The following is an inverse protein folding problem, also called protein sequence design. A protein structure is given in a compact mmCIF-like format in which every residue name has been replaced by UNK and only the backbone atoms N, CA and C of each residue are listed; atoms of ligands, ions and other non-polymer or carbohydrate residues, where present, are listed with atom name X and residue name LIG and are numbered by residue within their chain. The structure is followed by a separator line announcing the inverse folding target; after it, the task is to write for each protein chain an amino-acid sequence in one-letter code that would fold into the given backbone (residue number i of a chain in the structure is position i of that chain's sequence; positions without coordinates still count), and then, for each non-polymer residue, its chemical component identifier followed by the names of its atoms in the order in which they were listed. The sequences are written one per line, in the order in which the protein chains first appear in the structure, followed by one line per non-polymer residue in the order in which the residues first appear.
data_IF_987021336815
#
_entry.id   IF_987021336815
#
_cell.length_a   1.000
_cell.length_b   1.000
_cell.length_c   1.000
_cell.angle_alpha   90.00
_cell.angle_beta   90.00
_cell.angle_gamma   90.00
#
_symmetry.space_group_name_H-M   'P 1'
#
loop_
_entity.id
_entity.type
_entity.pdbx_description
1 polymer ?
#
# COMPACT_ATOMS: atom_id res chain seq x y z
N UNK A 1 -18.58 -13.97 -84.50
CA UNK A 1 -17.67 -12.94 -84.18
C UNK A 1 -18.45 -12.47 -82.45
N UNK A 2 -19.23 -13.42 -81.84
CA UNK A 2 -19.83 -13.66 -80.76
C UNK A 2 -18.56 -14.51 -79.77
N UNK A 3 -17.83 -15.13 -80.09
CA UNK A 3 -17.19 -16.15 -79.41
C UNK A 3 -15.93 -15.34 -78.48
N UNK A 4 -15.20 -14.82 -79.34
CA UNK A 4 -14.25 -14.04 -78.79
C UNK A 4 -13.89 -12.40 -77.50
N UNK A 5 -15.97 -12.91 -77.67
CA UNK A 5 -15.49 -11.17 -76.28
C UNK A 5 -15.60 -12.34 -75.34
N UNK A 6 -16.44 -13.24 -74.92
CA UNK A 6 -16.39 -14.06 -73.61
C UNK A 6 -15.20 -14.22 -72.77
N UNK A 7 -14.25 -14.99 -74.14
CA UNK A 7 -13.21 -15.17 -73.10
C UNK A 7 -12.02 -13.74 -72.93
N UNK A 8 -11.83 -12.87 -73.42
CA UNK A 8 -11.53 -12.13 -72.77
C UNK A 8 -11.60 -11.34 -71.59
N UNK A 9 -13.27 -11.18 -71.37
CA UNK A 9 -14.08 -10.77 -70.32
C UNK A 9 -13.31 -11.50 -69.11
N UNK A 10 -12.81 -13.21 -69.02
CA UNK A 10 -12.87 -13.57 -68.03
C UNK A 10 -11.46 -13.91 -67.75
N UNK A 11 -10.46 -13.54 -68.52
CA UNK A 11 -9.20 -13.50 -68.56
C UNK A 11 -8.96 -12.31 -67.18
N UNK A 12 -9.76 -11.19 -67.58
CA UNK A 12 -9.48 -9.78 -67.23
C UNK A 12 -9.94 -9.54 -65.46
N UNK A 13 -11.26 -10.26 -65.31
CA UNK A 13 -11.75 -10.69 -63.94
C UNK A 13 -10.54 -11.42 -63.14
N UNK A 14 -9.94 -12.79 -64.00
CA UNK A 14 -9.33 -13.37 -62.83
C UNK A 14 -7.66 -12.47 -62.75
N UNK A 15 -7.59 -11.49 -63.24
CA UNK A 15 -5.90 -10.68 -63.36
C UNK A 15 -6.48 -9.33 -62.39
N UNK A 16 -7.70 -9.45 -61.90
CA UNK A 16 -8.22 -7.95 -60.63
C UNK A 16 -8.51 -8.53 -59.82
N UNK A 17 -8.49 -10.35 -59.41
CA UNK A 17 -8.82 -10.90 -58.07
C UNK A 17 -7.71 -10.90 -57.80
N UNK A 18 -6.85 -11.48 -58.01
CA UNK A 18 -5.63 -12.23 -57.91
C UNK A 18 -4.29 -11.38 -56.98
N UNK A 19 -4.63 -10.05 -57.57
CA UNK A 19 -3.50 -8.26 -56.56
C UNK A 19 -4.62 -8.07 -55.10
N UNK A 20 -6.19 -8.14 -55.09
CA UNK A 20 -6.58 -8.33 -54.16
C UNK A 20 -6.61 -9.25 -53.19
N UNK A 21 -6.66 -10.37 -53.44
CA UNK A 21 -6.64 -11.50 -52.37
C UNK A 21 -4.92 -11.57 -51.70
N UNK A 22 -4.06 -11.01 -52.82
CA UNK A 22 -2.29 -10.99 -52.59
C UNK A 22 -2.31 -9.64 -51.21
N UNK A 23 -3.10 -8.82 -51.66
CA UNK A 23 -2.63 -7.23 -50.53
C UNK A 23 -3.38 -7.88 -48.87
N UNK A 24 -5.05 -8.45 -49.45
CA UNK A 24 -5.72 -8.75 -48.08
C UNK A 24 -4.20 -10.19 -46.94
N UNK A 25 -3.54 -10.68 -47.75
CA UNK A 25 -2.75 -11.94 -46.88
C UNK A 25 -1.59 -10.98 -45.93
N UNK A 26 -1.02 -10.13 -46.99
CA UNK A 26 -0.39 -9.04 -45.97
C UNK A 26 -0.79 -8.17 -45.71
N UNK A 27 -1.61 -8.03 -45.30
CA UNK A 27 -2.62 -7.35 -43.89
C UNK A 27 -2.22 -8.16 -42.44
N UNK A 28 -0.68 -8.70 -42.11
CA UNK A 28 -0.79 -8.54 -40.92
C UNK A 28 -1.06 -8.15 -39.64
N UNK A 29 -1.75 -9.22 -38.99
CA UNK A 29 -1.94 -8.06 -37.39
C UNK A 29 -1.33 -7.36 -37.27
N UNK A 30 -1.18 -5.61 -37.23
CA UNK A 30 -0.67 -5.16 -36.48
C UNK A 30 -0.68 -5.65 -35.13
N UNK A 31 0.69 -5.77 -34.45
CA UNK A 31 0.99 -6.19 -33.70
C UNK A 31 2.10 -5.36 -32.86
N UNK A 32 0.66 -4.58 -31.80
CA UNK A 32 1.44 -3.39 -31.34
C UNK A 32 2.09 -3.25 -30.20
N UNK A 33 3.86 -3.13 -31.62
CA UNK A 33 5.01 -3.34 -30.56
C UNK A 33 4.70 -2.59 -29.67
N UNK A 34 4.71 -2.57 -28.67
CA UNK A 34 4.88 -1.58 -27.02
C UNK A 34 6.64 -1.58 -26.86
N UNK A 35 7.00 -1.03 -28.27
CA UNK A 35 9.02 -0.39 -28.64
C UNK A 35 8.79 0.31 -28.17
N UNK A 36 7.92 1.38 -26.89
CA UNK A 36 8.65 2.50 -26.21
C UNK A 36 9.29 2.72 -25.14
N UNK A 37 10.49 3.12 -24.95
CA UNK A 37 11.25 3.18 -23.80
C UNK A 37 9.91 3.54 -22.81
N UNK A 38 9.62 2.41 -22.05
CA UNK A 38 8.43 3.35 -20.93
C UNK A 38 9.22 3.79 -20.01
N UNK A 39 9.21 5.39 -19.79
CA UNK A 39 9.93 6.12 -19.83
C UNK A 39 8.75 5.98 -18.09
N UNK A 40 8.84 4.93 -17.65
CA UNK A 40 7.97 4.74 -16.36
C UNK A 40 8.23 6.07 -15.26
N UNK A 41 7.41 7.15 -15.55
CA UNK A 41 7.53 8.18 -14.77
C UNK A 41 7.62 7.53 -13.30
N UNK A 42 8.30 7.69 -12.18
CA UNK A 42 8.70 7.08 -10.60
C UNK A 42 7.64 6.44 -10.56
N UNK A 43 7.47 5.58 -10.72
CA UNK A 43 6.35 4.41 -9.59
C UNK A 43 6.14 5.64 -8.15
N UNK A 44 5.36 5.84 -7.63
CA UNK A 44 5.64 6.30 -6.44
C UNK A 44 6.52 5.43 -5.48
N UNK A 45 6.37 6.01 -4.44
CA UNK A 45 7.23 5.79 -2.79
C UNK A 45 6.49 4.05 -2.88
N UNK A 46 5.50 3.60 -3.23
CA UNK A 46 4.33 2.83 -2.89
C UNK A 46 5.06 1.07 -3.16
N UNK A 47 6.28 1.63 -3.93
CA UNK A 47 7.33 0.18 -4.14
C UNK A 47 8.73 -0.19 -3.63
N UNK A 48 9.05 1.01 -2.31
CA UNK A 48 10.24 0.78 -1.19
C UNK A 48 10.15 -0.33 -0.61
N UNK A 49 10.66 -0.98 -0.68
CA UNK A 49 10.98 -1.91 0.46
C UNK A 49 11.02 -0.83 2.04
N UNK A 50 10.05 -1.41 2.75
CA UNK A 50 9.48 -0.66 4.14
C UNK A 50 10.97 -1.52 5.42
N UNK A 51 12.09 -0.34 5.09
CA UNK A 51 12.91 -0.83 6.31
C UNK A 51 11.67 -0.85 7.91
N UNK A 52 12.17 -2.07 8.46
CA UNK A 52 10.91 -2.71 9.58
C UNK A 52 12.04 -1.76 10.65
N UNK A 53 11.99 -1.14 11.93
CA UNK A 53 12.44 -0.37 12.71
C UNK A 53 12.56 -1.48 14.00
N UNK A 54 14.14 -1.83 14.15
CA UNK A 54 14.60 -2.79 14.72
C UNK A 54 15.43 -2.19 16.46
N UNK A 55 16.08 -0.92 16.30
CA UNK A 55 16.35 -0.38 17.39
C UNK A 55 15.62 0.11 18.71
N UNK A 56 15.45 -0.81 19.86
CA UNK A 56 14.99 -0.97 20.96
C UNK A 56 15.06 0.69 21.76
N UNK A 57 15.50 1.35 21.40
CA UNK A 57 15.89 2.67 21.89
C UNK A 57 14.57 3.48 20.73
N UNK A 58 14.51 3.63 20.11
CA UNK A 58 13.52 4.05 19.21
C UNK A 58 11.96 3.35 19.31
N UNK A 59 11.88 2.20 19.70
CA UNK A 59 10.80 1.51 19.54
C UNK A 59 10.41 1.85 21.11
N UNK A 60 11.29 1.77 22.04
CA UNK A 60 10.87 1.27 23.65
C UNK A 60 11.85 2.68 24.27
N UNK A 61 11.61 4.18 23.49
CA UNK A 61 12.12 4.89 24.29
C UNK A 61 11.91 5.31 26.02
N UNK A 62 12.89 5.22 27.06
CA UNK A 62 13.22 5.08 28.40
C UNK A 62 12.69 6.48 29.11
N UNK A 63 12.57 7.48 28.53
CA UNK A 63 11.76 8.78 29.11
C UNK A 63 10.97 10.05 27.95
N UNK A 64 10.37 9.28 27.51
CA UNK A 64 9.20 10.28 26.56
C UNK A 64 8.15 11.22 27.73
N UNK A 65 8.64 12.42 27.92
CA UNK A 65 8.30 13.31 28.55
C UNK A 65 7.04 14.09 27.97
N UNK A 66 5.88 13.81 28.47
CA UNK A 66 4.93 14.55 27.78
C UNK A 66 5.31 16.21 27.63
N UNK A 67 5.52 16.64 26.20
CA UNK A 67 5.83 18.42 26.12
C UNK A 67 4.78 18.97 26.18
N UNK A 68 4.18 19.63 26.61
CA UNK A 68 3.57 21.33 26.92
C UNK A 68 3.31 21.46 25.84
N UNK A 69 2.21 22.19 24.83
CA UNK A 69 2.01 22.98 23.76
C UNK A 69 0.87 23.51 23.88
N UNK A 70 0.96 24.93 22.88
CA UNK A 70 -0.08 25.68 22.08
C UNK A 70 -1.13 25.30 22.19
N UNK A 71 -2.35 25.70 22.95
CA UNK A 71 -3.36 25.14 22.88
C UNK A 71 -3.80 24.01 23.46
N UNK A 72 -3.14 23.58 24.56
CA UNK A 72 -2.83 22.36 25.85
C UNK A 72 -3.98 23.37 26.64
N UNK A 73 -5.23 22.41 27.45
CA UNK A 73 -5.92 22.88 28.88
C UNK A 73 -5.04 22.33 30.05
N UNK A 74 -4.71 23.04 31.12
CA UNK A 74 -3.88 22.51 31.87
C UNK A 74 -4.45 22.48 33.24
N UNK A 75 -4.98 21.57 34.33
CA UNK A 75 -5.47 21.68 35.56
C UNK A 75 -4.41 21.59 36.40
N UNK A 76 -4.61 22.83 36.89
CA UNK A 76 -3.08 23.13 38.19
C UNK A 76 -3.46 22.95 39.64
N UNK A 77 -3.16 21.76 40.26
CA UNK A 77 -3.74 21.63 41.41
C UNK A 77 -2.11 21.91 42.74
N UNK A 78 -2.40 22.50 43.44
CA UNK A 78 -1.44 22.95 44.88
C UNK A 78 -1.70 22.12 46.14
N UNK A 79 -1.09 21.26 46.86
CA UNK A 79 -1.30 20.29 47.98
C UNK A 79 -2.14 21.20 48.98
N UNK A 80 -2.36 20.88 49.84
CA UNK A 80 -3.50 21.51 50.95
C UNK A 80 -3.90 22.83 50.07
N UNK A 81 -4.56 22.77 49.46
CA UNK A 81 -4.49 24.18 49.12
C UNK A 81 -6.15 24.12 48.06
N UNK A 82 -7.33 23.57 48.29
CA UNK A 82 -8.40 23.22 47.67
C UNK A 82 -9.03 24.66 47.04
N UNK A 83 -9.15 26.02 47.27
CA UNK A 83 -9.13 27.12 46.67
C UNK A 83 -8.39 27.51 45.12
N UNK A 84 -7.28 26.80 45.19
CA UNK A 84 -6.30 27.54 44.05
C UNK A 84 -6.53 25.81 43.11
N UNK A 85 -6.85 25.85 42.40
CA UNK A 85 -7.07 24.56 41.33
C UNK A 85 -6.94 25.30 39.93
N UNK A 86 -6.47 26.38 39.43
CA UNK A 86 -7.02 27.13 38.20
C UNK A 86 -7.01 25.98 37.00
N UNK A 87 -7.71 25.58 36.26
CA UNK A 87 -8.12 25.57 34.49
C UNK A 87 -7.75 26.95 33.83
N UNK A 88 -6.56 26.40 32.87
CA UNK A 88 -5.93 27.39 32.26
C UNK A 88 -5.87 26.86 30.57
N UNK A 89 -6.17 27.37 29.92
CA UNK A 89 -5.37 27.05 28.52
C UNK A 89 -4.17 27.82 27.83
N UNK A 90 -3.20 27.26 27.65
CA UNK A 90 -2.04 27.44 26.83
C UNK A 90 -2.09 28.37 25.73
N UNK A 91 -2.05 29.67 25.65
CA UNK A 91 -2.20 30.83 24.20
C UNK A 91 -1.12 30.27 23.13
N UNK A 92 -1.46 30.65 22.02
CA UNK A 92 -1.05 30.67 20.78
C UNK A 92 0.64 30.73 21.21
N UNK A 93 0.76 31.39 21.82
CA UNK A 93 2.22 32.69 22.13
C UNK A 93 2.98 31.74 23.31
N UNK A 94 2.74 30.37 23.90
CA UNK A 94 3.29 29.58 24.67
C UNK A 94 2.73 29.75 25.86
N UNK A 95 2.12 31.04 26.08
CA UNK A 95 1.83 31.69 27.26
C UNK A 95 0.56 31.39 28.37
N UNK A 96 0.79 31.30 29.55
CA UNK A 96 -0.50 31.27 30.48
C UNK A 96 -0.16 31.80 31.42
N UNK A 97 -1.42 32.75 31.55
CA UNK A 97 -1.33 33.41 33.07
C UNK A 97 -2.48 32.77 34.01
N UNK A 98 -1.36 32.67 35.07
CA UNK A 98 -1.86 32.09 36.24
C UNK A 98 -2.20 33.42 37.18
N UNK A 99 -2.80 33.06 38.36
CA UNK A 99 -3.57 33.94 39.38
C UNK A 99 -2.35 34.05 40.33
N UNK A 100 -2.11 35.24 40.78
CA UNK A 100 -0.74 35.52 42.11
C UNK A 100 0.61 35.73 41.14
N UNK A 101 0.96 34.89 40.15
CA UNK A 101 1.99 34.61 39.70
C UNK A 101 2.19 35.19 38.29
N UNK A 102 1.32 35.94 37.81
CA UNK A 102 1.72 36.18 35.95
C UNK A 102 1.42 35.31 35.22
N UNK A 103 1.99 36.07 34.03
CA UNK A 103 2.06 35.12 32.72
C UNK A 103 3.48 34.29 32.69
N UNK A 104 3.31 33.22 32.59
CA UNK A 104 4.53 32.18 32.30
C UNK A 104 4.18 31.51 31.36
N UNK A 105 5.52 31.68 30.70
CA UNK A 105 5.91 30.39 28.87
C UNK A 105 5.86 28.86 29.50
N UNK A 106 5.39 28.21 28.95
CA UNK A 106 5.10 26.99 29.43
C UNK A 106 4.89 25.73 27.98
N UNK A 107 4.97 26.25 26.97
CA UNK A 107 5.42 25.80 25.99
C UNK A 107 6.63 25.05 25.48
N UNK A 108 7.16 23.92 25.33
CA UNK A 108 8.22 23.43 25.00
C UNK A 108 9.24 22.71 26.78
N UNK A 109 8.32 22.83 27.64
CA UNK A 109 8.46 22.35 28.78
C UNK A 109 8.08 20.77 29.20
N UNK A 110 8.64 19.67 30.00
CA UNK A 110 8.06 19.13 30.23
C UNK A 110 6.64 19.56 32.16
N UNK A 111 6.11 18.20 31.70
CA UNK A 111 5.29 18.61 33.22
C UNK A 111 5.58 18.71 34.37
N UNK A 112 6.99 17.88 34.60
CA UNK A 112 7.74 18.50 35.85
C UNK A 112 8.51 19.72 35.78
N UNK A 113 9.09 19.90 34.64
CA UNK A 113 9.79 21.14 34.41
C UNK A 113 8.61 22.54 34.49
N UNK A 114 7.47 22.60 34.32
CA UNK A 114 6.54 23.38 34.31
C UNK A 114 5.85 23.70 35.91
N UNK A 115 5.92 22.04 36.85
CA UNK A 115 5.46 22.07 37.92
C UNK A 115 6.52 23.00 38.52
N UNK A 116 7.82 22.69 38.44
CA UNK A 116 9.33 23.09 39.21
C UNK A 116 8.99 24.27 38.84
N UNK A 117 9.05 24.95 37.92
CA UNK A 117 9.13 26.72 37.40
C UNK A 117 7.63 27.28 38.14
N UNK A 118 6.44 26.56 38.32
CA UNK A 118 5.39 27.63 38.62
C UNK A 118 5.46 27.05 40.81
N UNK A 119 6.27 26.43 40.74
CA UNK A 119 6.56 26.30 42.47
C UNK A 119 7.10 27.19 42.43
N UNK A 120 8.94 27.16 42.11
CA UNK A 120 9.84 28.51 42.34
C UNK A 120 8.79 29.89 41.99
N UNK A 121 7.77 29.86 41.11
CA UNK A 121 6.84 31.58 40.88
C UNK A 121 6.42 31.79 41.96
N UNK A 122 5.46 30.08 42.67
CA UNK A 122 4.75 30.92 43.82
C UNK A 122 5.61 31.21 45.26
N UNK A 123 6.65 30.77 45.21
CA UNK A 123 7.86 30.40 46.76
C UNK A 123 8.19 32.48 46.53
N UNK A 124 8.41 32.81 45.18
CA UNK A 124 9.10 33.99 44.90
C UNK A 124 7.83 34.93 45.34
N UNK A 125 6.68 34.46 44.78
CA UNK A 125 5.52 35.45 45.23
C UNK A 125 5.35 35.48 46.76
N UNK A 126 5.60 35.00 47.34
CA UNK A 126 5.55 34.78 48.66
C UNK A 126 4.06 34.21 49.09
N UNK A 127 3.43 33.63 48.34
CA UNK A 127 1.87 32.89 48.22
C UNK A 127 2.58 31.62 49.29
N UNK A 128 2.98 30.69 49.10
CA UNK A 128 3.57 29.77 49.26
C UNK A 128 4.97 29.43 49.91
N UNK A 129 5.08 29.07 51.07
CA UNK A 129 6.57 28.53 51.29
C UNK A 129 7.24 27.50 50.98
N UNK A 130 6.24 26.32 51.10
CA UNK A 130 6.69 25.18 49.83
C UNK A 130 5.51 24.19 49.30
N UNK A 131 5.11 25.03 48.77
CA UNK A 131 3.94 24.15 47.91
C UNK A 131 4.29 23.07 46.97
N UNK A 132 3.78 22.04 46.78
CA UNK A 132 3.41 20.75 46.19
C UNK A 132 2.36 21.28 45.34
N UNK A 133 2.98 21.39 43.75
CA UNK A 133 2.14 21.46 42.44
C UNK A 133 2.37 20.61 41.90
N UNK A 134 1.00 19.66 41.52
CA UNK A 134 0.63 18.87 40.46
C UNK A 134 -0.06 19.34 38.80
N UNK A 135 0.10 19.61 38.06
CA UNK A 135 0.24 19.28 36.43
C UNK A 135 -0.85 18.54 35.95
N UNK A 136 -1.84 18.85 35.35
CA UNK A 136 -2.31 17.22 34.40
C UNK A 136 -3.09 18.03 33.15
N UNK A 137 -2.48 17.52 32.18
CA UNK A 137 -3.07 17.75 30.39
C UNK A 137 -5.09 17.18 31.13
N UNK A 138 -5.57 18.26 30.69
CA UNK A 138 -7.04 17.68 31.02
C UNK A 138 -7.59 17.90 29.12
N UNK A 139 -7.25 18.66 28.29
CA UNK A 139 -7.93 18.64 26.63
C UNK A 139 -6.63 19.34 25.96
N UNK A 140 -5.94 19.20 24.80
CA UNK A 140 -5.33 19.77 24.21
C UNK A 140 -4.80 18.78 23.00
N UNK A 141 -4.45 19.51 21.82
CA UNK A 141 -4.47 18.80 20.85
C UNK A 141 -2.94 17.83 20.08
N UNK A 142 -2.43 17.51 21.43
CA UNK A 142 -1.39 17.09 21.63
C UNK A 142 -1.62 15.87 22.87
N UNK A 143 -2.68 15.44 23.04
CA UNK A 143 -3.51 14.66 23.95
C UNK A 143 -4.29 13.80 23.39
N UNK A 144 -3.72 13.69 21.81
CA UNK A 144 -4.97 12.63 21.20
C UNK A 144 -3.55 12.09 20.78
N UNK A 145 -3.74 10.48 20.13
CA UNK A 145 -3.16 9.99 18.78
C UNK A 145 -4.28 9.59 17.25
N UNK A 146 -4.06 10.00 16.36
CA UNK A 146 -4.16 9.94 15.17
C UNK A 146 -4.14 8.92 14.56
N UNK A 147 -5.30 7.87 13.98
CA UNK A 147 -5.11 6.65 13.17
C UNK A 147 -5.79 7.09 11.92
N UNK A 148 -4.64 6.87 10.51
CA UNK A 148 -5.31 7.05 9.36
C UNK A 148 -4.89 6.32 8.40
N UNK A 149 -5.68 6.20 7.36
CA UNK A 149 -5.58 5.22 6.36
C UNK A 149 -6.78 4.05 6.06
N UNK A 150 -6.12 2.94 5.91
CA UNK A 150 -7.47 1.61 6.08
C UNK A 150 -8.39 2.30 7.07
N UNK A 151 -8.02 2.56 8.21
CA UNK A 151 -8.91 2.95 9.61
C UNK A 151 -8.48 4.20 9.95
N UNK A 152 -9.22 5.11 10.48
CA UNK A 152 -9.57 6.30 10.48
C UNK A 152 -9.85 6.28 11.83
N UNK A 153 -9.61 7.12 12.79
CA UNK A 153 -9.54 7.53 14.38
C UNK A 153 -8.96 8.51 15.25
N UNK A 154 -9.56 9.08 16.06
CA UNK A 154 -8.70 10.07 17.08
C UNK A 154 -9.01 9.18 18.45
N UNK A 155 -7.91 9.03 18.96
CA UNK A 155 -7.54 8.36 20.67
C UNK A 155 -7.43 9.19 21.80
N UNK A 156 -8.37 9.82 22.56
CA UNK A 156 -7.14 10.45 23.54
C UNK A 156 -6.67 9.59 24.43
N UNK A 157 -5.30 10.15 24.77
CA UNK A 157 -4.42 9.33 25.40
C UNK A 157 -3.79 10.19 26.43
N UNK A 158 -4.42 9.91 27.76
CA UNK A 158 -3.72 10.51 29.14
C UNK A 158 -2.13 9.65 29.09
N UNK A 159 -0.75 10.02 29.17
CA UNK A 159 0.68 9.39 29.08
C UNK A 159 0.68 8.43 27.60
N UNK A 160 1.43 7.22 28.63
CA UNK A 160 1.27 6.16 27.09
C UNK A 160 0.48 5.29 26.94
N UNK A 161 0.02 4.75 25.92
CA UNK A 161 -0.66 3.34 25.51
C UNK A 161 -0.23 2.64 24.87
N UNK A 162 -0.49 1.41 24.45
CA UNK A 162 0.52 0.22 23.37
C UNK A 162 -0.28 0.17 22.12
N UNK A 163 0.52 0.26 21.15
CA UNK A 163 0.02 0.26 19.72
C UNK A 163 -1.23 -0.79 19.51
N UNK A 164 -0.87 -1.80 20.50
CA UNK A 164 -2.69 -2.59 20.30
C UNK A 164 -3.70 -2.50 20.50
N UNK A 165 -3.70 -1.36 21.86
CA UNK A 165 -4.56 -1.18 22.48
C UNK A 165 -5.52 0.26 21.72
N UNK A 166 -4.15 1.53 20.93
CA UNK A 166 -4.97 2.06 19.88
C UNK A 166 -5.54 1.46 18.93
N UNK A 167 -5.12 0.46 18.72
CA UNK A 167 -5.77 0.10 17.45
C UNK A 167 -7.01 -0.91 17.55
N UNK A 168 -7.24 -1.44 18.58
CA UNK A 168 -8.35 -2.01 19.35
C UNK A 168 -9.33 -0.71 19.61
N UNK A 169 -9.13 0.07 20.20
CA UNK A 169 -10.37 1.12 20.37
C UNK A 169 -10.75 1.96 19.15
N UNK A 170 -9.93 2.12 18.33
CA UNK A 170 -10.46 2.36 16.78
C UNK A 170 -11.16 1.32 15.77
N UNK A 171 -11.73 0.00 16.50
CA UNK A 171 -12.10 -0.73 16.04
C UNK A 171 -11.30 -1.79 15.25
N UNK A 172 -10.45 -2.14 15.86
CA UNK A 172 -8.95 -3.53 15.05
C UNK A 172 -8.67 -3.52 13.54
N UNK A 173 -7.79 -4.15 13.46
CA UNK A 173 -6.87 -4.06 11.74
C UNK A 173 -8.28 -4.59 11.17
N UNK A 174 -8.72 -4.43 9.96
CA UNK A 174 -9.96 -4.81 9.04
C UNK A 174 -9.20 -5.83 8.51
N UNK A 175 -9.30 -6.79 7.83
CA UNK A 175 -8.43 -8.00 6.84
C UNK A 175 -7.98 -7.26 5.43
N UNK A 176 -8.10 -5.68 5.37
CA UNK A 176 -7.78 -5.34 4.39
C UNK A 176 -5.95 -4.40 4.42
N UNK A 177 -6.24 -3.97 5.69
CA UNK A 177 -4.82 -3.43 6.16
C UNK A 177 -3.93 -4.01 6.30
N UNK A 178 -2.60 -3.31 5.99
CA UNK A 178 -1.28 -4.42 6.28
C UNK A 178 -0.81 -4.19 7.77
N UNK A 179 -0.36 -5.53 7.95
CA UNK A 179 0.25 -5.62 9.16
C UNK A 179 1.92 -4.46 9.81
N UNK A 180 1.93 -4.05 8.65
CA UNK A 180 3.28 -2.99 8.61
C UNK A 180 2.68 -1.60 9.07
N UNK A 181 2.98 -1.14 10.56
CA UNK A 181 2.01 0.17 10.60
C UNK A 181 3.35 0.95 10.28
N UNK A 182 3.02 1.83 10.18
CA UNK A 182 4.21 3.31 10.56
C UNK A 182 3.56 4.57 11.07
N UNK A 183 4.59 4.67 12.20
CA UNK A 183 4.20 5.97 13.12
C UNK A 183 4.64 6.83 12.83
N UNK A 184 4.42 8.16 12.71
CA UNK A 184 5.16 9.57 12.89
C UNK A 184 4.73 10.27 14.15
N UNK A 185 6.05 10.56 14.64
CA UNK A 185 6.23 10.86 16.45
C UNK A 185 6.76 12.11 15.88
N UNK A 186 5.69 13.14 16.74
CA UNK A 186 6.39 14.67 16.81
C UNK A 186 8.32 14.81 17.28
N UNK A 187 8.34 15.42 16.65
CA UNK A 187 10.15 15.47 16.88
C UNK A 187 11.06 14.35 16.30
N UNK A 188 10.73 13.50 15.96
CA UNK A 188 11.23 12.33 15.30
C UNK A 188 11.52 12.53 13.62
N UNK A 189 12.49 12.73 12.99
CA UNK A 189 13.00 12.88 11.71
C UNK A 189 12.37 11.72 10.62
N UNK A 190 12.66 10.43 11.41
CA UNK A 190 12.21 9.45 10.48
C UNK A 190 10.94 8.79 10.96
N UNK A 191 10.00 8.31 10.23
CA UNK A 191 9.20 7.30 10.86
C UNK A 191 9.47 6.02 11.45
N UNK A 192 8.86 5.70 12.52
CA UNK A 192 9.15 4.21 13.63
C UNK A 192 8.05 3.04 12.55
N UNK A 193 8.54 2.04 11.84
CA UNK A 193 7.94 1.15 10.94
C UNK A 193 8.00 -0.13 12.05
N UNK A 194 6.59 -0.77 12.53
CA UNK A 194 6.63 -1.83 12.99
C UNK A 194 5.38 -3.01 12.20
N UNK A 195 6.20 -4.28 12.23
CA UNK A 195 5.99 -5.34 11.88
C UNK A 195 4.69 -6.17 12.57
N UNK A 196 3.43 -6.15 12.80
CA UNK A 196 3.19 -6.86 13.56
C UNK A 196 2.93 -8.10 13.26
N UNK A 197 3.11 -8.63 11.98
CA UNK A 197 3.37 -10.31 11.89
C UNK A 197 2.45 -11.05 12.32
N UNK A 198 2.67 -12.60 11.88
CA UNK A 198 1.72 -13.52 12.00
C UNK A 198 1.59 -13.93 13.43
N UNK A 199 2.95 -13.89 13.78
CA UNK A 199 3.45 -14.73 15.04
C UNK A 199 2.99 -13.87 16.35
N UNK A 200 2.21 -14.56 17.18
CA UNK A 200 1.94 -13.79 18.43
C UNK A 200 3.49 -13.15 19.36
N UNK A 201 4.39 -14.14 19.31
CA UNK A 201 5.67 -13.69 19.86
C UNK A 201 6.33 -12.17 19.22
N UNK A 202 6.03 -11.90 17.48
CA UNK A 202 6.56 -10.82 16.70
C UNK A 202 5.42 -9.82 17.37
N UNK A 203 4.10 -9.84 17.59
CA UNK A 203 3.42 -8.93 17.99
C UNK A 203 3.64 -8.48 18.97
N UNK A 204 3.84 -8.95 19.90
CA UNK A 204 4.07 -8.68 21.13
C UNK A 204 5.11 -7.43 21.35
N UNK A 205 6.06 -8.06 20.20
CA UNK A 205 7.90 -6.84 20.11
C UNK A 205 7.37 -5.68 19.93
N UNK A 206 6.23 -6.23 18.67
CA UNK A 206 5.50 -4.46 17.84
C UNK A 206 4.54 -3.92 18.75
N UNK A 207 4.22 -4.33 19.63
CA UNK A 207 2.99 -3.79 20.65
C UNK A 207 4.33 -2.44 21.36
N UNK A 208 4.62 -1.33 20.79
CA UNK A 208 5.04 -0.14 21.19
C UNK A 208 4.51 0.52 21.99
N UNK A 209 5.22 1.30 22.91
CA UNK A 209 4.13 2.42 23.68
C UNK A 209 4.20 3.78 22.34
N UNK A 210 2.79 3.83 22.67
CA UNK A 210 2.18 5.05 21.61
C UNK A 210 1.73 6.41 22.79
N UNK A 211 2.29 7.65 22.34
CA UNK A 211 2.09 8.87 23.11
C UNK A 211 1.40 9.58 22.27
N UNK A 212 1.32 11.09 23.05
CA UNK A 212 0.40 11.59 22.20
C UNK A 212 1.37 12.36 21.66
N UNK A 213 0.65 12.82 20.26
CA UNK A 213 0.50 13.20 19.46
C UNK A 213 1.23 12.54 18.08
N UNK A 214 1.19 11.49 18.70
CA UNK A 214 1.59 10.72 17.36
C UNK A 214 0.75 10.24 16.52
N UNK A 215 0.77 10.01 15.55
CA UNK A 215 0.05 9.81 13.95
C UNK A 215 0.43 8.38 13.68
N UNK A 216 -0.43 7.69 13.88
CA UNK A 216 -0.22 6.22 13.30
C UNK A 216 -1.22 6.28 11.91
N UNK A 217 -0.17 5.66 10.86
CA UNK A 217 -0.28 5.10 9.56
C UNK A 217 -0.46 4.10 9.20
N UNK A 218 -1.93 3.52 8.97
CA UNK A 218 -2.28 1.75 8.25
C UNK A 218 -2.31 1.79 7.17
N UNK A 219 -1.43 1.78 5.98
CA UNK A 219 -1.77 1.62 5.28
C UNK A 219 -2.25 -0.14 4.64
N UNK A 220 -2.77 -0.16 3.41
CA UNK A 220 -3.65 -1.21 2.56
C UNK A 220 -3.01 -2.16 2.24
N UNK A 221 -3.14 -3.28 2.59
CA UNK A 221 -2.35 -4.82 1.72
C UNK A 221 -1.99 -4.62 0.87
N UNK A 222 -1.22 -4.71 0.26
CA UNK A 222 -0.93 -5.04 -1.53
C UNK A 222 -1.71 -6.04 -1.84
N UNK A 223 -1.98 -6.12 -3.24
CA UNK A 223 -2.73 -6.71 -4.27
C UNK A 223 -1.79 -6.80 -5.49
N UNK A 224 -1.92 -8.34 -5.71
CA UNK A 224 -0.86 -9.25 -6.96
C UNK A 224 -2.12 -8.62 -8.41
N UNK A 225 -1.66 -8.33 -9.58
CA UNK A 225 -2.39 -8.03 -10.98
C UNK A 225 -2.01 -9.89 -11.68
N UNK A 226 -3.75 -10.60 -11.45
CA UNK A 226 -3.56 -11.33 -12.85
C UNK A 226 -3.61 -10.87 -13.88
N UNK A 227 -3.55 -11.28 -15.13
CA UNK A 227 -3.23 -10.53 -16.49
C UNK A 227 -3.23 -11.47 -17.56
N UNK A 228 -4.26 -11.88 -18.52
CA UNK A 228 -3.85 -12.03 -19.72
C UNK A 228 -4.41 -13.78 -19.77
N UNK A 229 -3.87 -14.86 -20.01
CA UNK A 229 -4.26 -15.95 -20.29
C UNK A 229 -5.09 -17.09 -18.93
N UNK A 230 -5.25 -16.45 -18.03
CA UNK A 230 -5.86 -16.97 -16.78
C UNK A 230 -7.40 -16.96 -16.97
N UNK A 231 -7.73 -18.35 -16.54
CA UNK A 231 -9.33 -18.55 -16.42
C UNK A 231 -10.13 -17.37 -15.71
N UNK A 232 -9.75 -16.87 -14.75
CA UNK A 232 -10.72 -15.47 -13.63
C UNK A 232 -9.05 -14.27 -13.49
N UNK A 233 -8.66 -13.83 -14.52
CA UNK A 233 -7.68 -12.60 -14.35
C UNK A 233 -8.41 -11.67 -13.78
N UNK A 234 -7.61 -11.05 -12.82
CA UNK A 234 -8.24 -9.73 -11.70
C UNK A 234 -6.93 -9.78 -10.98
N UNK A 235 -7.40 -9.06 -9.75
CA UNK A 235 -6.56 -9.18 -8.32
C UNK A 235 -6.85 -10.09 -7.53
N UNK A 236 -5.71 -10.36 -6.96
CA UNK A 236 -5.53 -10.82 -5.41
C UNK A 236 -5.16 -10.55 -4.73
N UNK A 237 -5.91 -9.37 -3.35
CA UNK A 237 -5.33 -9.38 -2.46
C UNK A 237 -4.48 -10.15 -1.68
N UNK A 238 -3.30 -9.81 -0.99
CA UNK A 238 -2.33 -10.56 -0.40
C UNK A 238 -2.43 -11.29 1.06
N UNK A 239 -2.01 -12.12 1.79
CA UNK A 239 -2.66 -12.13 3.17
C UNK A 239 -1.63 -11.70 3.91
N UNK A 240 -1.31 -11.27 4.98
CA UNK A 240 -0.69 -10.35 6.10
C UNK A 240 0.35 -12.31 6.74
N UNK A 241 -0.46 -13.04 6.62
CA UNK A 241 -0.20 -14.04 7.70
C UNK A 241 0.71 -15.44 6.48
N UNK A 242 0.45 -15.00 5.45
CA UNK A 242 0.77 -16.29 4.38
C UNK A 242 1.56 -15.75 2.91
N UNK A 243 2.73 -15.79 2.87
CA UNK A 243 3.44 -15.62 1.69
C UNK A 243 2.38 -16.27 0.06
N UNK A 244 2.22 -15.24 -0.71
CA UNK A 244 1.47 -15.77 -1.74
C UNK A 244 2.41 -16.12 -2.99
N UNK A 245 2.60 -17.94 -2.95
CA UNK A 245 3.21 -18.22 -4.13
C UNK A 245 2.87 -17.54 -5.34
N UNK A 246 3.52 -17.58 -6.89
CA UNK A 246 3.04 -18.14 -7.91
C UNK A 246 1.77 -18.96 -8.73
N UNK A 247 2.44 -20.23 -7.66
CA UNK A 247 1.05 -21.36 -8.04
C UNK A 247 0.08 -21.36 -7.24
N UNK A 248 0.27 -21.09 -5.62
CA UNK A 248 -0.91 -19.97 -5.46
C UNK A 248 -1.77 -19.21 -6.08
N UNK A 249 -1.40 -18.16 -6.22
CA UNK A 249 -1.80 -17.19 -7.18
C UNK A 249 -2.74 -17.79 -8.46
N UNK A 250 -1.44 -18.29 -9.49
CA UNK A 250 -2.39 -19.46 -10.50
C UNK A 250 -3.55 -19.86 -9.99
N UNK A 251 -3.43 -20.91 -9.19
CA UNK A 251 -4.78 -21.62 -8.81
C UNK A 251 -5.96 -20.85 -8.03
N UNK A 252 -6.10 -19.60 -7.79
CA UNK A 252 -6.86 -18.50 -6.65
C UNK A 252 -7.12 -18.07 -8.52
N UNK A 253 -6.53 -17.68 -9.28
CA UNK A 253 -7.32 -17.54 -10.82
C UNK A 253 -7.61 -18.18 -11.69
N UNK A 254 -8.20 -19.16 -10.97
CA UNK A 254 -8.85 -20.71 -11.33
C UNK A 254 -8.17 -21.71 -12.20
N UNK A 255 -6.73 -21.18 -12.30
CA UNK A 255 -5.56 -21.72 -13.53
C UNK A 255 -5.39 -20.70 -14.57
N UNK A 256 -4.40 -21.98 -15.49
CA UNK A 256 -4.41 -21.39 -16.45
C UNK A 256 -5.26 -21.85 -17.44
N UNK A 257 -5.51 -20.84 -18.55
CA UNK A 257 -6.21 -21.23 -19.45
C UNK A 257 -5.47 -21.87 -20.75
N UNK A 258 -6.72 -22.59 -21.71
CA UNK A 258 -6.00 -23.59 -22.41
C UNK A 258 -5.24 -23.09 -23.58
N UNK A 259 -5.65 -21.52 -23.99
CA UNK A 259 -4.59 -20.37 -24.70
C UNK A 259 -3.17 -20.03 -24.40
N UNK A 260 -3.51 -20.45 -22.84
CA UNK A 260 -1.79 -19.82 -22.52
C UNK A 260 -0.66 -20.50 -22.67
N UNK A 261 0.33 -19.17 -22.63
CA UNK A 261 1.66 -19.51 -23.69
C UNK A 261 2.38 -20.28 -22.02
N UNK A 262 2.09 -21.46 -21.50
CA UNK A 262 3.00 -21.93 -20.27
C UNK A 262 4.74 -21.94 -20.25
N UNK A 263 5.33 -21.80 -21.14
CA UNK A 263 7.06 -20.89 -21.52
C UNK A 263 6.81 -19.77 -20.96
N UNK A 264 6.54 -19.01 -21.30
CA UNK A 264 6.46 -17.73 -20.93
C UNK A 264 5.82 -16.53 -20.69
N UNK A 265 5.08 -17.26 -19.05
CA UNK A 265 4.68 -16.60 -17.91
C UNK A 265 6.10 -15.37 -17.98
N UNK A 266 5.37 -14.07 -16.60
CA UNK A 266 5.83 -13.08 -16.62
C UNK A 266 5.89 -12.65 -15.25
N UNK A 267 6.48 -12.72 -14.67
CA UNK A 267 6.32 -11.57 -13.24
C UNK A 267 7.10 -10.33 -13.70
N UNK A 268 6.37 -9.20 -13.21
CA UNK A 268 6.56 -7.84 -13.24
C UNK A 268 6.72 -7.35 -12.05
N UNK A 269 7.87 -7.16 -11.72
CA UNK A 269 7.96 -6.53 -10.19
C UNK A 269 8.53 -5.06 -10.71
N UNK A 270 8.04 -4.17 -9.42
CA UNK A 270 8.95 -2.93 -9.96
C UNK A 270 8.98 -2.32 -8.52
N UNK A 271 10.33 -1.76 -8.09
CA UNK A 271 11.10 -1.61 -7.10
C UNK A 271 11.61 -0.62 -7.33
N UNK A 272 11.00 0.35 -6.54
CA UNK A 272 11.55 2.31 -7.37
C UNK A 272 11.23 2.90 -8.13
N UNK A 273 12.32 3.03 -9.28
CA UNK A 273 12.51 3.63 -10.26
C UNK A 273 12.38 2.41 -11.42
N UNK A 274 13.16 0.99 -10.70
CA UNK A 274 13.81 0.03 -11.63
C UNK A 274 12.39 -1.16 -11.74
N UNK A 275 12.27 -1.05 -12.51
CA UNK A 275 11.44 -2.82 -13.44
C UNK A 275 11.82 -3.66 -13.71
N UNK A 276 11.87 -4.87 -13.20
CA UNK A 276 12.27 -6.59 -13.30
C UNK A 276 11.26 -7.09 -14.18
N UNK A 277 11.60 -7.88 -14.83
CA UNK A 277 11.30 -8.97 -16.01
C UNK A 277 11.68 -10.04 -15.39
N UNK A 278 10.58 -10.78 -15.16
CA UNK A 278 10.82 -12.60 -14.90
C UNK A 278 10.26 -13.22 -15.69
N UNK A 279 11.00 -13.89 -16.45
CA UNK A 279 10.08 -15.23 -16.89
C UNK A 279 10.66 -16.65 -16.84
N UNK A 280 9.06 -17.31 -16.44
CA UNK A 280 8.96 -18.32 -15.85
C UNK A 280 8.37 -19.42 -16.63
N UNK A 281 8.71 -20.72 -16.76
CA UNK A 281 8.15 -21.61 -17.16
C UNK A 281 7.03 -22.29 -15.85
N UNK A 282 5.85 -22.02 -16.26
CA UNK A 282 4.45 -22.92 -15.67
C UNK A 282 4.91 -23.95 -15.20
N UNK A 283 5.20 -25.08 -16.27
CA UNK A 283 4.93 -26.15 -16.55
C UNK A 283 6.34 -26.50 -15.02
N UNK A 284 7.27 -26.29 -15.72
CA UNK A 284 8.50 -26.45 -14.62
C UNK A 284 8.72 -25.87 -13.12
N UNK A 285 7.72 -24.91 -12.74
CA UNK A 285 7.85 -24.68 -11.32
C UNK A 285 6.46 -25.73 -10.85
N UNK A 286 5.23 -26.19 -11.16
CA UNK A 286 4.50 -26.79 -11.56
C UNK A 286 4.96 -28.56 -11.08
N UNK A 287 6.21 -28.83 -11.62
CA UNK A 287 6.63 -29.99 -11.64
C UNK A 287 7.75 -30.05 -10.55
N UNK A 288 8.04 -29.19 -10.03
CA UNK A 288 8.91 -28.64 -8.82
C UNK A 288 10.96 -28.63 -9.46
N UNK A 289 11.03 -28.66 -11.17
CA UNK A 289 11.51 -28.71 -11.96
C UNK A 289 13.02 -26.82 -11.86
N UNK A 290 12.02 -26.28 -11.25
CA UNK A 290 11.86 -25.08 -11.09
C UNK A 290 11.36 -24.05 -9.98
N UNK A 291 11.97 -23.15 -9.13
CA UNK A 291 11.19 -22.46 -7.48
C UNK A 291 9.91 -21.78 -7.37
N UNK A 292 8.80 -22.08 -6.93
CA UNK A 292 7.84 -21.50 -6.63
C UNK A 292 8.07 -20.00 -6.16
N UNK A 293 7.81 -18.88 -7.12
CA UNK A 293 8.63 -17.38 -6.16
C UNK A 293 7.21 -16.98 -5.56
N UNK A 294 7.75 -16.32 -4.25
CA UNK A 294 6.89 -15.52 -3.77
C UNK A 294 6.55 -14.57 -4.16
N UNK A 295 5.48 -13.84 -4.40
CA UNK A 295 4.75 -12.79 -5.05
C UNK A 295 4.92 -11.51 -3.64
N UNK A 296 5.07 -10.50 -4.65
CA UNK A 296 5.25 -9.39 -3.52
C UNK A 296 4.04 -8.18 -3.83
N UNK A 297 3.77 -6.98 -3.52
CA UNK A 297 2.52 -6.20 -3.35
C UNK A 297 2.96 -6.01 -5.15
N UNK A 298 1.92 -5.26 -5.51
CA UNK A 298 2.08 -4.67 -7.08
C UNK A 298 2.61 -5.37 -8.21
N UNK A 299 2.94 -7.09 -7.41
CA UNK A 299 3.43 -7.55 -9.04
C UNK A 299 2.79 -8.19 -9.92
N UNK A 300 3.00 -7.87 -11.10
CA UNK A 300 2.26 -8.20 -12.07
C UNK A 300 2.38 -9.55 -13.00
N UNK A 301 1.43 -10.45 -12.61
CA UNK A 301 1.60 -12.02 -13.36
C UNK A 301 0.99 -11.69 -14.54
N UNK A 302 1.65 -11.65 -15.70
CA UNK A 302 1.01 -11.93 -17.04
C UNK A 302 1.46 -12.81 -17.98
N UNK A 303 0.62 -13.68 -18.36
CA UNK A 303 0.26 -14.98 -19.25
C UNK A 303 0.08 -14.66 -20.62
N UNK A 304 0.92 -14.85 -21.50
CA UNK A 304 0.55 -14.38 -23.04
C UNK A 304 0.05 -15.61 -23.37
N UNK A 305 -1.05 -15.00 -24.49
CA UNK A 305 -1.73 -16.23 -25.39
C UNK A 305 -1.21 -16.85 -26.29
N UNK A 306 -1.46 -18.35 -26.79
CA UNK A 306 -0.47 -18.68 -27.32
C UNK A 306 -1.34 -18.17 -29.02
N UNK A 307 -1.23 -18.07 -30.21
CA UNK A 307 -1.81 -17.29 -30.80
C UNK A 307 -1.94 -18.61 -31.96
N UNK A 308 -1.00 -19.79 -32.14
CA UNK A 308 -1.99 -20.62 -32.49
C UNK A 308 -3.31 -21.55 -31.40
N UNK A 309 -2.94 -21.25 -30.59
CA UNK A 309 -3.53 -22.46 -29.61
C UNK A 309 -5.26 -20.88 -29.67
N UNK A 310 -5.34 -20.11 -29.15
CA UNK A 310 -5.82 -19.17 -29.70
C UNK A 310 -7.26 -19.27 -31.11
N UNK A 311 -6.41 -19.48 -32.04
CA UNK A 311 -6.98 -20.09 -33.33
C UNK A 311 -7.99 -21.17 -33.21
N UNK A 312 -7.16 -21.87 -32.85
CA UNK A 312 -7.97 -23.60 -32.77
C UNK A 312 -9.06 -23.45 -31.31
N UNK A 313 -9.36 -22.39 -30.11
CA UNK A 313 -9.48 -22.58 -28.93
C UNK A 313 -11.20 -21.87 -29.83
N UNK A 314 -11.26 -20.56 -30.48
CA UNK A 314 -12.33 -19.66 -31.16
C UNK A 314 -12.96 -19.93 -32.60
N UNK A 315 -12.54 -21.82 -32.63
CA UNK A 315 -12.99 -22.05 -34.17
C UNK A 315 -12.77 -21.79 -35.28
N UNK A 316 -12.18 -20.80 -35.38
CA UNK A 316 -11.79 -20.11 -36.77
C UNK A 316 -10.71 -20.84 -37.21
N UNK A 317 -10.31 -21.29 -36.93
CA UNK A 317 -9.19 -22.92 -38.09
C UNK A 317 -10.55 -23.68 -38.73
N UNK A 318 -11.59 -23.93 -37.92
CA UNK A 318 -12.73 -24.87 -38.69
C UNK A 318 -13.61 -23.74 -39.95
N UNK A 319 -13.74 -22.71 -39.82
CA UNK A 319 -14.03 -21.65 -40.85
C UNK A 319 -12.92 -21.11 -41.94
N UNK A 320 -12.25 -21.43 -41.04
CA UNK A 320 -10.61 -21.29 -42.38
C UNK A 320 -10.30 -22.39 -43.45
N UNK A 321 -10.47 -23.37 -42.62
CA UNK A 321 -10.46 -25.18 -43.72
C UNK A 321 -11.76 -24.89 -44.21
N UNK A 322 -12.70 -24.74 -43.78
CA UNK A 322 -14.46 -24.83 -44.70
C UNK A 322 -13.83 -23.70 -45.79
N UNK A 323 -13.52 -22.22 -46.02
CA UNK A 323 -13.63 -21.67 -46.60
C UNK A 323 -12.87 -22.16 -47.97
N UNK A 324 -11.07 -22.97 -47.38
CA UNK A 324 -10.21 -23.24 -48.47
C UNK A 324 -10.81 -24.51 -49.05
N UNK A 325 -11.43 -25.25 -48.60
CA UNK A 325 -12.58 -26.46 -49.06
C UNK A 325 -13.63 -26.03 -49.79
N UNK A 326 -14.17 -25.00 -50.12
CA UNK A 326 -15.26 -24.34 -50.42
C UNK A 326 -14.37 -23.70 -51.85
N UNK A 327 -13.47 -22.88 -51.59
CA UNK A 327 -12.61 -22.36 -52.90
C UNK A 327 -11.79 -23.46 -53.76
N UNK A 328 -11.69 -23.99 -52.99
CA UNK A 328 -10.75 -25.39 -53.88
C UNK A 328 -12.06 -26.67 -54.88
N UNK A 329 -13.12 -26.59 -54.27
CA UNK A 329 -14.29 -27.00 -55.01
C UNK A 329 -15.36 -26.70 -56.00
N UNK A 330 -15.21 -25.12 -55.92
CA UNK A 330 -15.19 -24.06 -56.53
C UNK A 330 -14.22 -23.94 -57.98
N UNK A 331 -13.06 -24.36 -57.51
CA UNK A 331 -11.88 -23.98 -58.34
C UNK A 331 -11.81 -25.43 -59.56
N UNK A 332 -12.22 -26.65 -59.00
CA UNK A 332 -12.25 -28.02 -59.74
C UNK A 332 -13.06 -28.16 -60.44
N UNK A 333 -14.28 -27.30 -60.30
CA UNK A 333 -15.35 -27.23 -61.47
C UNK A 333 -15.82 -26.71 -62.48
#
# INVERSE_FOLDING_TARGET
MILQSKLACRERAVRCILPTITALLLAGPALGQFNGPASLTAAPEINRPVTITTDRSVLFPPNHDIVLSAGDEISLRVFSQTDYSPVVRIGTDGNVQLQFIGVLHLEGLTITQAEELIQRKLIEAGIYRNPQVTLQITEGPNAVVSVIGEMHGVVPIAGSRRLLDVLTTVGGLPGSASHVITIHRPGDAEPIVVDLGSDPMRSQLADIPIFAGDTIVVSRIGVVYMIGAFKTPGTIALTPYSPLTLMQATALSGGVSFEGKYDDLRVIRTVGDQRTVVKLDVKKVLYGKAPDPILQPNDIVFLPNSVLKASIGNGSLGTLLGIVGLVISIAYR
#
